data_IF_167857599983
#
_entry.id   IF_167857599983
#
_cell.length_a   1.000
_cell.length_b   1.000
_cell.length_c   1.000
_cell.angle_alpha   90.00
_cell.angle_beta   90.00
_cell.angle_gamma   90.00
#
_symmetry.space_group_name_H-M   'P 1'
#
loop_
_entity.id
_entity.type
_entity.pdbx_description
1 polymer ?
#
# COMPACT_ATOMS: atom_id res chain seq x y z
N UNK A 1 0.49 16.61 19.84
CA UNK A 1 0.52 15.54 18.80
C UNK A 1 2.36 15.59 17.80
N UNK A 2 2.97 14.93 18.45
CA UNK A 2 4.47 14.77 17.51
C UNK A 2 4.15 13.83 16.26
N UNK A 3 5.50 14.04 15.69
CA UNK A 3 5.50 13.91 14.55
C UNK A 3 5.46 12.04 14.15
N UNK A 4 6.09 11.70 15.56
CA UNK A 4 6.14 9.86 16.26
C UNK A 4 4.84 9.56 16.40
N UNK A 5 3.95 10.30 16.83
CA UNK A 5 2.15 10.02 16.98
C UNK A 5 1.50 9.87 15.86
N UNK A 6 1.96 10.58 15.01
CA UNK A 6 0.99 10.57 13.86
C UNK A 6 1.98 8.99 13.12
N UNK A 7 2.93 9.04 12.60
CA UNK A 7 3.67 8.37 12.32
C UNK A 7 2.86 6.50 12.92
N UNK A 8 2.74 6.86 14.24
CA UNK A 8 2.84 5.35 14.58
C UNK A 8 0.87 5.01 14.73
N UNK A 9 -0.07 6.41 14.32
CA UNK A 9 -1.61 6.11 14.10
C UNK A 9 -1.82 5.27 12.83
N UNK A 10 -0.69 6.22 11.72
CA UNK A 10 -0.83 5.53 10.40
C UNK A 10 -0.51 4.04 10.07
N UNK A 11 0.60 3.82 10.71
CA UNK A 11 0.66 2.42 11.27
C UNK A 11 -0.38 1.27 11.76
N UNK A 12 -1.03 2.09 12.53
CA UNK A 12 -2.00 1.00 13.21
C UNK A 12 -2.81 1.31 12.50
N UNK A 13 -3.21 2.25 11.73
CA UNK A 13 -4.90 2.40 10.96
C UNK A 13 -4.30 0.90 9.60
N UNK A 14 -2.85 1.00 9.29
CA UNK A 14 -2.97 -0.08 8.32
C UNK A 14 -2.84 -1.42 8.94
N UNK A 15 -2.41 -1.51 9.80
CA UNK A 15 -2.18 -2.69 10.46
C UNK A 15 -3.85 -3.53 10.60
N UNK A 16 -4.65 -2.48 11.25
CA UNK A 16 -6.16 -2.92 11.44
C UNK A 16 -6.51 -3.03 10.21
N UNK A 17 -6.61 -2.22 9.00
CA UNK A 17 -7.06 -2.74 7.55
C UNK A 17 -6.88 -3.73 7.19
N UNK A 18 -5.28 -4.45 7.24
CA UNK A 18 -5.21 -5.39 7.33
C UNK A 18 -5.33 -6.71 7.79
N UNK A 19 -5.51 -6.67 9.34
CA UNK A 19 -6.22 -7.69 10.11
C UNK A 19 -7.51 -7.77 9.43
N UNK A 20 -8.32 -7.20 9.35
CA UNK A 20 -9.75 -7.23 8.62
C UNK A 20 -9.82 -7.71 7.50
N UNK A 21 -8.80 -7.80 6.44
CA UNK A 21 -8.52 -8.14 4.95
C UNK A 21 -7.64 -9.03 5.27
N UNK A 22 -7.13 -9.93 6.03
CA UNK A 22 -6.05 -10.90 6.45
C UNK A 22 -6.37 -12.23 5.22
N UNK A 23 -7.42 -12.76 5.41
CA UNK A 23 -7.77 -13.72 4.77
C UNK A 23 -7.63 -13.16 3.08
N UNK A 24 -8.44 -12.26 2.43
CA UNK A 24 -8.15 -11.37 1.02
C UNK A 24 -7.04 -11.29 1.31
N UNK A 25 -5.64 -10.52 2.03
CA UNK A 25 -4.68 -10.73 1.69
C UNK A 25 -3.61 -12.08 1.07
N UNK A 26 -3.79 -13.33 2.09
CA UNK A 26 -3.52 -14.36 1.96
C UNK A 26 -3.89 -15.18 0.46
N UNK A 27 -4.89 -14.45 0.12
CA UNK A 27 -5.49 -15.84 -0.98
C UNK A 27 -4.55 -16.29 -1.73
N UNK A 28 -5.09 -17.33 -2.98
CA UNK A 28 -3.83 -17.96 -3.94
C UNK A 28 -4.01 -16.74 -5.05
N UNK A 29 -4.73 -15.99 -5.52
CA UNK A 29 -4.50 -15.85 -6.53
C UNK A 29 -3.18 -14.03 -6.57
N UNK A 30 -2.93 -13.87 -5.04
CA UNK A 30 -1.67 -13.07 -4.69
C UNK A 30 -0.38 -13.56 -4.17
N UNK A 31 -0.77 -14.55 -4.54
CA UNK A 31 0.72 -15.65 -5.25
C UNK A 31 1.48 -15.38 -5.65
N UNK A 32 0.97 -14.18 -7.20
CA UNK A 32 1.46 -13.47 -8.30
C UNK A 32 2.52 -12.48 -7.39
N UNK A 33 1.98 -12.21 -6.31
CA UNK A 33 2.88 -10.75 -5.69
C UNK A 33 3.53 -11.78 -4.53
N UNK A 34 4.84 -11.29 -4.23
CA UNK A 34 5.67 -11.86 -3.28
C UNK A 34 5.57 -11.00 -1.81
N UNK A 35 4.32 -11.46 -1.46
CA UNK A 35 3.78 -10.47 -0.48
C UNK A 35 4.31 -11.51 1.09
N UNK A 36 4.96 -10.19 1.74
CA UNK A 36 5.61 -10.94 3.23
C UNK A 36 5.22 -10.12 4.17
N UNK A 37 5.00 -10.90 5.55
CA UNK A 37 4.80 -10.01 6.34
C UNK A 37 6.15 -9.60 7.46
N UNK A 38 6.15 -7.95 7.21
CA UNK A 38 7.12 -7.39 8.08
C UNK A 38 7.50 -7.57 9.46
N UNK A 39 8.32 -7.40 9.88
CA UNK A 39 8.97 -7.43 11.25
C UNK A 39 7.52 -6.39 12.30
N UNK A 40 7.13 -5.61 11.81
CA UNK A 40 6.10 -5.00 12.46
C UNK A 40 4.18 -5.33 12.65
N UNK A 41 4.63 -6.50 11.63
CA UNK A 41 3.36 -7.36 11.55
C UNK A 41 2.51 -6.39 10.09
N UNK A 42 3.24 -5.93 9.34
CA UNK A 42 2.65 -5.25 7.91
C UNK A 42 2.87 -5.85 6.98
N UNK A 43 2.17 -6.30 6.29
CA UNK A 43 2.46 -6.97 5.20
C UNK A 43 3.02 -6.21 4.20
N UNK A 44 4.02 -6.53 3.17
CA UNK A 44 4.07 -5.82 2.17
C UNK A 44 4.40 -6.25 0.94
N UNK A 45 4.14 -5.94 -0.18
CA UNK A 45 4.84 -6.89 -1.16
C UNK A 45 6.07 -6.54 -2.01
N UNK A 46 7.11 -7.87 -2.21
CA UNK A 46 8.24 -7.41 -2.13
C UNK A 46 8.09 -8.35 -4.09
N UNK A 47 9.35 -7.10 -4.68
CA UNK A 47 8.74 -7.64 -5.87
C UNK A 47 10.47 -6.72 -6.48
N UNK A 48 11.19 -7.87 -7.58
CA UNK A 48 12.22 -7.34 -8.97
C UNK A 48 12.87 -5.97 -8.57
N UNK A 49 12.78 -5.25 -7.78
CA UNK A 49 13.63 -4.01 -7.85
C UNK A 49 14.64 -3.82 -6.94
N UNK A 50 15.39 -5.20 -6.77
CA UNK A 50 16.65 -4.75 -6.10
C UNK A 50 17.63 -4.19 -6.26
N UNK A 51 17.40 -3.43 -7.62
CA UNK A 51 18.76 -2.61 -8.23
C UNK A 51 18.15 -1.57 -8.80
N UNK A 52 17.15 -1.00 -8.07
CA UNK A 52 16.80 0.70 -8.62
C UNK A 52 17.07 1.69 -7.36
N UNK A 53 17.50 2.62 -7.86
CA UNK A 53 17.54 3.97 -6.87
C UNK A 53 16.02 4.58 -6.06
N UNK A 54 15.10 3.84 -6.20
CA UNK A 54 14.00 4.40 -5.52
C UNK A 54 14.16 4.20 -3.88
N UNK A 55 13.31 4.46 -3.47
CA UNK A 55 13.23 4.35 -1.97
C UNK A 55 12.67 3.36 -1.68
N UNK A 56 13.21 2.34 0.01
CA UNK A 56 12.71 1.28 0.12
C UNK A 56 11.10 0.97 0.63
N UNK A 57 10.72 2.35 0.79
CA UNK A 57 9.12 2.19 0.63
C UNK A 57 8.27 2.27 -1.07
N UNK A 58 9.06 2.51 -2.27
CA UNK A 58 8.69 1.99 -3.07
C UNK A 58 9.35 0.91 -3.82
N UNK A 59 9.80 0.14 -3.24
CA UNK A 59 11.35 -1.47 -3.27
C UNK A 59 9.51 -1.83 -3.09
N UNK A 60 9.52 -2.14 -1.77
CA UNK A 60 8.65 -2.71 -0.94
C UNK A 60 7.42 -2.43 -0.28
N UNK A 61 6.36 -1.54 -0.97
CA UNK A 61 5.66 -1.09 -0.92
C UNK A 61 4.31 -1.61 0.24
N UNK A 62 3.34 -0.87 0.73
CA UNK A 62 2.92 -1.66 1.98
C UNK A 62 1.38 -1.77 0.99
N UNK A 63 0.73 -3.05 1.49
CA UNK A 63 -0.61 -3.68 0.42
C UNK A 63 -1.56 -3.08 1.09
N UNK A 64 -2.45 -2.52 0.09
CA UNK A 64 -3.58 -2.12 0.36
C UNK A 64 -4.60 -2.71 -0.20
N UNK A 65 -5.89 -3.96 0.34
CA UNK A 65 -6.49 -4.07 -0.09
C UNK A 65 -7.02 -3.09 -1.30
N UNK A 66 -7.64 -3.37 -2.79
CA UNK A 66 -8.27 -2.46 -3.41
C UNK A 66 -9.88 -2.57 -2.81
N UNK A 67 -10.63 -1.25 -3.40
CA UNK A 67 -12.19 -1.30 -3.17
C UNK A 67 -12.45 -1.27 -1.46
N UNK A 68 -11.43 -0.73 -0.60
CA UNK A 68 -12.11 -0.21 0.63
C UNK A 68 -12.17 1.34 1.06
N UNK A 69 -12.72 2.13 2.26
CA UNK A 69 -12.38 2.80 2.25
C UNK A 69 -11.03 3.67 2.38
N UNK A 70 -9.98 3.04 3.19
CA UNK A 70 -8.86 2.94 2.78
C UNK A 70 -8.06 3.51 1.92
N UNK A 71 -8.03 2.73 0.71
CA UNK A 71 -7.53 2.98 -0.41
C UNK A 71 -8.34 4.13 -1.41
N UNK A 72 -9.52 4.58 -0.82
CA UNK A 72 -10.48 5.75 -1.46
C UNK A 72 -9.70 7.10 -0.60
N UNK A 73 -9.73 6.88 0.63
CA UNK A 73 -8.70 7.88 1.31
C UNK A 73 -7.43 8.24 0.87
N UNK A 74 -6.20 7.47 0.76
CA UNK A 74 -5.16 7.08 -0.10
C UNK A 74 -5.14 7.85 -1.40
N UNK A 75 -6.67 7.01 -2.02
CA UNK A 75 -6.12 7.98 -3.62
C UNK A 75 -6.87 9.35 -3.55
N UNK A 76 -7.90 9.89 -2.71
CA UNK A 76 -8.55 11.09 -2.94
C UNK A 76 -7.31 12.14 -1.95
N UNK A 77 -6.45 11.52 -1.12
CA UNK A 77 -5.64 12.75 -0.63
C UNK A 77 -4.33 12.88 -1.63
N UNK A 78 -3.74 11.61 -2.33
CA UNK A 78 -2.91 11.63 -3.41
C UNK A 78 -3.30 12.50 -4.66
N UNK A 79 -4.36 12.85 -5.38
CA UNK A 79 -5.21 13.47 -5.66
C UNK A 79 -5.63 14.68 -5.53
N UNK A 80 -6.08 14.81 -4.18
CA UNK A 80 -6.18 16.17 -3.31
C UNK A 80 -4.84 17.45 -3.50
N UNK A 81 -4.11 16.53 -2.89
CA UNK A 81 -2.29 17.19 -3.02
C UNK A 81 -1.93 17.55 -4.26
N UNK A 82 -2.27 16.92 -5.13
CA UNK A 82 -2.00 17.23 -6.39
C UNK A 82 -2.67 17.98 -7.57
N UNK A 83 -3.97 18.06 -7.52
CA UNK A 83 -4.90 18.20 -8.46
C UNK A 83 -4.90 17.73 -9.85
N UNK A 84 -4.26 16.60 -9.86
CA UNK A 84 -3.69 16.26 -10.94
C UNK A 84 -4.26 14.47 -11.36
N UNK A 85 -4.02 14.36 -13.14
CA UNK A 85 -4.41 13.63 -13.54
C UNK A 85 -4.24 12.26 -12.83
N UNK A 86 -5.37 11.18 -13.43
CA UNK A 86 -5.05 9.76 -12.67
C UNK A 86 -4.19 9.24 -12.97
N UNK A 87 -3.12 9.33 -13.75
CA UNK A 87 -1.69 8.75 -14.52
C UNK A 87 -0.36 9.41 -12.99
N UNK A 88 -0.42 10.45 -12.52
CA UNK A 88 0.27 11.18 -11.92
C UNK A 88 -0.11 10.85 -10.39
N UNK A 89 -1.32 11.02 -10.00
CA UNK A 89 -2.12 10.37 -8.70
C UNK A 89 -1.58 9.17 -8.16
N UNK A 90 -1.51 7.82 -9.49
CA UNK A 90 -1.11 6.75 -9.64
C UNK A 90 0.08 6.33 -9.31
N UNK A 91 1.05 7.43 -9.75
CA UNK A 91 2.11 7.42 -9.65
C UNK A 91 3.09 7.55 -8.04
N UNK A 92 2.34 8.82 -8.08
CA UNK A 92 2.60 8.95 -6.04
C UNK A 92 2.38 8.01 -5.69
N UNK A 93 0.98 7.08 -5.59
CA UNK A 93 0.72 5.82 -4.42
C UNK A 93 1.59 5.21 -4.54
N UNK A 94 2.13 5.00 -5.70
CA UNK A 94 3.16 3.88 -6.04
C UNK A 94 4.41 3.82 -5.15
N UNK A 95 4.98 5.12 -4.90
CA UNK A 95 6.14 5.69 -4.11
C UNK A 95 5.97 5.21 -2.80
N UNK A 96 4.91 4.87 -2.13
CA UNK A 96 4.52 4.29 -0.84
C UNK A 96 3.50 2.67 -0.61
N UNK A 97 2.39 2.54 -1.17
CA UNK A 97 1.54 1.36 -1.33
C UNK A 97 1.51 0.84 -2.56
N UNK A 98 1.03 -0.15 -2.83
CA UNK A 98 0.71 -1.14 -3.13
C UNK A 98 -0.79 -1.79 -3.97
N UNK A 99 -1.21 -1.36 -4.64
CA UNK A 99 -2.55 -1.73 -4.80
C UNK A 99 -2.78 -3.29 -5.64
N UNK A 100 -3.41 -3.88 -4.91
CA UNK A 100 -3.42 -5.04 -6.04
C UNK A 100 -4.49 -4.86 -6.78
N UNK A 101 -3.81 -5.50 -8.04
CA UNK A 101 -5.07 -5.35 -9.81
C UNK A 101 -6.11 -5.83 -9.26
N UNK A 102 -7.17 -5.71 -9.36
CA UNK A 102 -8.02 -6.82 -9.91
C UNK A 102 -8.01 -7.14 -11.49
N UNK A 103 -7.79 -7.96 -12.10
CA UNK A 103 -7.89 -8.34 -13.04
C UNK A 103 -8.79 -8.25 -13.93
N UNK A 104 -8.98 -7.30 -14.55
CA UNK A 104 -9.93 -7.02 -15.96
C UNK A 104 -11.07 -8.31 -16.25
N UNK A 105 -12.01 -8.54 -16.26
CA UNK A 105 -12.61 -9.02 -16.82
C UNK A 105 -13.19 -8.11 -17.59
#
# INVERSE_FOLDING_TARGET
MTAEDIRKADELVIKLHQNQKSELIASKTQRKLNIVKYKNGIWKCYGRLGESHISEDAKNPTVVTPDSGLARLIIREAHGKLHCGTALTKAEIRKSFGFQNYGSR
#
